data_IF_512325420378
#
_entry.id   IF_512325420378
#
_cell.length_a   1.000
_cell.length_b   1.000
_cell.length_c   1.000
_cell.angle_alpha   90.00
_cell.angle_beta   90.00
_cell.angle_gamma   90.00
#
_symmetry.space_group_name_H-M   'P 1'
#
loop_
_entity.id
_entity.type
_entity.pdbx_description
1 polymer ?
#
# COMPACT_ATOMS: atom_id res chain seq x y z
N UNK A 1 -13.23 16.26 -9.03
CA UNK A 1 -11.93 16.10 -8.87
C UNK A 1 -11.20 15.84 -7.79
N UNK A 2 -11.86 15.82 -6.66
CA UNK A 2 -11.32 15.36 -5.05
C UNK A 2 -11.02 13.72 -5.49
N UNK A 3 -11.75 12.70 -5.94
CA UNK A 3 -11.08 11.51 -6.06
C UNK A 3 -9.50 11.19 -6.95
N UNK A 4 -9.09 12.33 -7.72
CA UNK A 4 -7.82 12.81 -8.69
C UNK A 4 -6.90 13.02 -7.37
N UNK A 5 -7.18 13.97 -6.70
CA UNK A 5 -6.46 14.33 -5.61
C UNK A 5 -6.17 13.14 -4.54
N UNK A 6 -6.80 12.48 -3.74
CA UNK A 6 -6.73 11.50 -3.29
C UNK A 6 -6.04 10.25 -3.64
N UNK A 7 -6.41 9.86 -4.59
CA UNK A 7 -5.55 8.68 -5.62
C UNK A 7 -4.08 9.81 -5.83
N UNK A 8 -3.84 10.91 -6.60
CA UNK A 8 -2.84 11.44 -6.62
C UNK A 8 -1.87 11.00 -5.73
N UNK A 9 -2.51 11.90 -4.21
CA UNK A 9 -1.89 12.04 -2.88
C UNK A 9 -1.31 10.47 -2.49
N UNK A 10 -2.23 9.33 -2.85
CA UNK A 10 -2.45 8.07 -2.47
C UNK A 10 -0.94 7.59 -2.95
N UNK A 11 -1.00 7.68 -4.28
CA UNK A 11 0.46 7.53 -5.05
C UNK A 11 1.65 8.07 -4.41
N UNK A 12 1.83 9.02 -3.98
CA UNK A 12 2.33 9.79 -3.36
C UNK A 12 3.30 9.28 -2.32
N UNK A 13 1.99 8.86 -1.09
CA UNK A 13 2.23 8.28 -0.68
C UNK A 13 3.26 6.63 -0.66
N UNK A 14 2.81 5.84 -1.15
CA UNK A 14 3.25 4.72 -1.48
C UNK A 14 4.48 4.96 -2.45
N UNK A 15 4.61 5.77 -2.97
CA UNK A 15 6.14 6.24 -3.87
C UNK A 15 7.19 6.51 -2.59
N UNK A 16 6.98 7.45 -1.92
CA UNK A 16 7.69 8.22 -0.92
C UNK A 16 8.13 6.47 0.31
N UNK A 17 6.89 5.70 0.28
CA UNK A 17 7.08 4.56 1.62
C UNK A 17 7.78 3.42 0.72
N UNK A 18 7.92 3.35 -0.29
CA UNK A 18 8.78 2.51 -1.64
C UNK A 18 10.10 2.97 -1.36
N UNK A 19 10.80 4.28 -1.70
CA UNK A 19 11.34 5.01 -1.88
C UNK A 19 12.59 5.15 -0.56
N UNK A 20 11.26 4.81 0.92
CA UNK A 20 12.08 5.01 1.98
C UNK A 20 12.51 3.47 2.55
N UNK A 21 12.03 2.41 2.06
CA UNK A 21 12.58 1.34 1.75
C UNK A 21 13.44 0.63 0.46
N UNK A 22 13.35 1.58 -0.19
CA UNK A 22 14.30 1.30 -1.49
C UNK A 22 13.79 0.45 -2.48
N UNK A 23 12.37 0.60 -2.34
CA UNK A 23 11.55 -1.04 -3.07
C UNK A 23 12.46 -2.14 -3.02
N UNK A 24 12.98 -2.52 -2.08
CA UNK A 24 13.26 -3.69 -1.55
C UNK A 24 11.73 -4.80 -1.10
N UNK A 25 11.33 -5.22 -1.99
CA UNK A 25 10.29 -6.30 -1.31
C UNK A 25 11.02 -6.92 -0.05
N UNK A 26 12.29 -7.08 -0.25
CA UNK A 26 12.50 -7.67 1.65
C UNK A 26 12.46 -7.43 2.93
N UNK A 27 12.52 -6.03 2.56
CA UNK A 27 12.65 -4.81 3.88
C UNK A 27 11.44 -5.58 4.72
N UNK A 28 12.31 -5.68 6.34
CA UNK A 28 11.24 -6.48 7.10
C UNK A 28 10.03 -5.85 7.36
N UNK A 29 9.92 -4.44 7.78
CA UNK A 29 8.67 -3.97 7.99
C UNK A 29 7.71 -4.31 6.93
N UNK A 30 8.08 -4.39 5.47
CA UNK A 30 6.92 -4.71 3.79
C UNK A 30 7.17 -5.87 4.42
N UNK A 31 7.71 -7.07 4.64
CA UNK A 31 7.38 -8.57 4.80
C UNK A 31 6.32 -8.84 6.07
N UNK A 32 6.54 -7.86 7.43
CA UNK A 32 5.56 -7.83 7.82
C UNK A 32 4.36 -7.79 7.71
N UNK A 33 3.99 -5.94 7.06
CA UNK A 33 2.90 -5.65 6.40
C UNK A 33 2.12 -6.63 5.56
N UNK A 34 3.23 -7.52 4.95
CA UNK A 34 2.63 -7.80 3.89
C UNK A 34 2.02 -9.35 4.17
N UNK A 35 2.52 -9.82 4.91
CA UNK A 35 1.73 -10.88 6.01
C UNK A 35 1.06 -10.88 7.20
N UNK A 36 0.61 -9.49 7.88
CA UNK A 36 -0.16 -8.98 7.99
C UNK A 36 -1.59 -8.87 7.47
N UNK A 37 -1.44 -8.30 6.01
CA UNK A 37 -2.66 -8.00 5.19
C UNK A 37 -3.04 -8.76 4.88
N UNK A 38 -1.79 -10.02 3.74
CA UNK A 38 -2.69 -11.33 2.85
C UNK A 38 -2.15 -12.55 3.85
N UNK A 39 -1.84 -12.47 5.15
CA UNK A 39 -1.43 -13.86 5.29
C UNK A 39 0.06 -14.17 4.87
N UNK A 40 0.09 -15.39 5.37
CA UNK A 40 1.84 -16.22 5.23
C UNK A 40 1.29 -17.42 3.89
N UNK A 41 0.20 -17.29 4.05
CA UNK A 41 -0.49 -18.68 3.28
C UNK A 41 -0.91 -18.42 1.51
N UNK A 42 0.25 -18.74 0.53
CA UNK A 42 0.34 -18.50 -0.84
C UNK A 42 -0.93 -18.73 -1.26
N UNK A 43 -1.59 -19.77 -0.97
CA UNK A 43 -2.99 -20.51 -1.40
C UNK A 43 -4.41 -19.73 -0.83
N UNK A 44 -4.22 -19.17 -0.42
CA UNK A 44 -5.33 -17.81 0.26
C UNK A 44 -4.96 -16.42 -0.06
N UNK A 45 -4.26 -16.02 -0.78
CA UNK A 45 -3.40 -15.08 -1.27
C UNK A 45 -4.66 -14.81 -2.31
N UNK A 46 -4.69 -13.12 -2.47
CA UNK A 46 -5.86 -12.85 -3.65
C UNK A 46 -5.02 -13.03 -4.66
N UNK A 47 -5.71 -12.08 -5.87
CA UNK A 47 -4.88 -12.61 -7.27
C UNK A 47 -4.22 -11.44 -7.42
N UNK A 48 -3.16 -11.20 -8.29
CA UNK A 48 -2.31 -10.31 -8.32
C UNK A 48 -3.01 -8.88 -8.50
N UNK A 49 -3.80 -8.73 -9.29
CA UNK A 49 -4.81 -7.40 -9.26
C UNK A 49 -5.03 -7.05 -7.82
N UNK A 50 -5.72 -8.00 -7.10
CA UNK A 50 -6.36 -7.63 -5.98
C UNK A 50 -5.87 -7.20 -5.37
N UNK A 51 -4.03 -8.24 -5.14
CA UNK A 51 -3.09 -7.38 -4.46
C UNK A 51 -3.12 -5.60 -4.80
N UNK A 52 -2.48 -5.76 -5.90
CA UNK A 52 -2.30 -4.22 -6.26
C UNK A 52 -3.28 -3.33 -6.09
N UNK A 53 -4.61 -3.48 -6.01
CA UNK A 53 -6.04 -2.68 -5.73
C UNK A 53 -5.74 -2.45 -3.91
N UNK A 54 -5.40 -3.42 -3.40
CA UNK A 54 -5.39 -3.39 -1.81
C UNK A 54 -4.36 -2.50 -1.73
N UNK A 55 -3.25 -2.53 -2.18
CA UNK A 55 -1.55 -1.54 -1.75
C UNK A 55 -2.42 0.05 -2.11
N UNK A 56 -2.87 0.55 -3.33
CA UNK A 56 -3.61 1.59 -3.89
C UNK A 56 -4.21 1.86 -2.37
N UNK A 57 -5.53 1.18 -2.30
CA UNK A 57 -6.97 1.31 -1.07
C UNK A 57 -6.08 2.04 -0.26
N UNK A 58 -4.65 1.30 0.54
CA UNK A 58 -4.10 1.43 1.66
C UNK A 58 -2.83 2.82 1.26
N UNK A 59 -2.81 3.29 0.46
CA UNK A 59 -2.15 4.76 -0.06
C UNK A 59 -3.12 5.74 0.26
N UNK A 60 -4.25 5.07 -0.38
CA UNK A 60 -5.35 6.42 -0.49
C UNK A 60 -5.77 6.38 1.34
N UNK A 61 -5.81 5.28 1.82
CA UNK A 61 -5.85 5.84 3.42
C UNK A 61 -5.74 6.21 3.95
N UNK A 62 -3.76 6.20 4.00
CA UNK A 62 -2.85 6.79 4.12
C UNK A 62 -2.79 8.36 3.95
N UNK A 63 -3.14 8.72 3.23
CA UNK A 63 -3.18 10.19 2.42
C UNK A 63 -4.49 10.42 3.25
N UNK A 64 -5.53 9.89 3.30
CA UNK A 64 -6.65 10.94 3.97
C UNK A 64 -6.56 10.76 5.93
N UNK A 65 -5.99 9.75 6.44
CA UNK A 65 -5.41 9.78 7.78
C UNK A 65 -4.19 10.78 8.00
N UNK A 66 -3.27 10.83 6.96
CA UNK A 66 -2.31 11.66 7.78
C UNK A 66 -3.15 13.40 7.57
N UNK A 67 -4.00 13.40 6.54
CA UNK A 67 -4.60 14.67 6.28
C UNK A 67 -6.18 15.20 6.71
N UNK A 68 -6.36 14.17 7.63
CA UNK A 68 -7.28 14.70 8.94
C UNK A 68 -8.27 14.62 8.26
N UNK A 69 -8.69 13.47 7.08
CA UNK A 69 -10.16 13.43 6.25
C UNK A 69 -10.31 11.97 6.51
#
# INVERSE_FOLDING_TARGET
MRHLIDTVGGFWELLRLGWRVRFRRDHPYLKWRFETAFGTDSSKMPDRAARRRAILDFGRWAYRTRRGR
#
